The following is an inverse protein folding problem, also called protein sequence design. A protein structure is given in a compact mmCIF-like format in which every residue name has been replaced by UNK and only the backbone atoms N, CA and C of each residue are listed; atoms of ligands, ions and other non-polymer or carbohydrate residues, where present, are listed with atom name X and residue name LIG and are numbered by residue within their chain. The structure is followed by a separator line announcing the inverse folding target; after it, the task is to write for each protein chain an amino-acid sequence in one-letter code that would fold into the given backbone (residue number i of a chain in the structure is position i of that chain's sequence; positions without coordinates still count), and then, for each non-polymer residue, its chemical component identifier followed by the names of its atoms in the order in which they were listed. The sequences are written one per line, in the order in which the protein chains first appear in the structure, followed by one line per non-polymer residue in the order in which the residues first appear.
data_IF_380445883482
#
_entry.id   IF_380445883482
#
_cell.length_a   1.000
_cell.length_b   1.000
_cell.length_c   1.000
_cell.angle_alpha   90.00
_cell.angle_beta   90.00
_cell.angle_gamma   90.00
#
_symmetry.space_group_name_H-M   'P 1'
#
loop_
_entity.id
_entity.type
_entity.pdbx_description
1 polymer ?
#
# COMPACT_ATOMS: atom_id res chain seq x y z
N UNK A 1 9.71 -20.76 -8.09
CA UNK A 1 9.75 -20.98 -6.76
C UNK A 1 8.68 -21.18 -5.66
N UNK A 2 8.59 -22.54 -5.96
CA UNK A 2 7.27 -23.76 -5.41
C UNK A 2 7.51 -23.17 -3.80
N UNK A 3 6.80 -21.84 -3.20
CA UNK A 3 6.28 -21.59 -2.20
C UNK A 3 5.48 -22.35 -1.40
N UNK A 4 5.00 -23.47 -1.90
CA UNK A 4 4.12 -24.79 -1.76
C UNK A 4 4.43 -25.65 -0.46
N UNK A 5 5.57 -25.55 -0.47
CA UNK A 5 5.97 -26.32 1.13
C UNK A 5 5.92 -25.76 2.36
N UNK A 6 5.13 -25.30 2.35
CA UNK A 6 4.36 -25.01 4.05
C UNK A 6 3.47 -25.91 4.48
N UNK A 7 3.71 -26.47 6.27
CA UNK A 7 3.12 -27.02 6.53
C UNK A 7 1.49 -27.20 6.88
N UNK A 8 0.65 -28.12 6.84
CA UNK A 8 -0.64 -28.07 7.04
C UNK A 8 -0.77 -27.16 8.53
N UNK A 9 -0.18 -27.13 9.51
CA UNK A 9 -0.05 -26.26 10.75
C UNK A 9 0.28 -24.82 9.91
N UNK A 10 1.04 -24.60 9.49
CA UNK A 10 1.52 -23.17 8.87
C UNK A 10 0.49 -22.43 7.77
N UNK A 11 -0.37 -23.68 6.91
CA UNK A 11 -1.25 -22.64 6.54
C UNK A 11 -2.28 -22.66 7.39
N UNK A 12 -2.87 -23.53 8.15
CA UNK A 12 -4.25 -23.37 9.44
C UNK A 12 -3.43 -21.85 10.52
N UNK A 13 -2.66 -21.54 10.11
CA UNK A 13 -2.00 -20.14 11.46
C UNK A 13 -2.30 -19.28 10.37
N UNK A 14 -1.88 -19.43 8.94
CA UNK A 14 -2.14 -18.36 8.53
C UNK A 14 -3.52 -17.87 7.88
N UNK A 15 -4.24 -18.69 7.51
CA UNK A 15 -5.93 -18.65 7.62
C UNK A 15 -6.49 -17.97 8.95
N UNK A 16 -6.03 -18.46 10.30
CA UNK A 16 -6.06 -17.90 11.94
C UNK A 16 -5.45 -15.94 11.45
N UNK A 17 -4.77 -16.13 10.45
CA UNK A 17 -4.36 -14.56 11.09
C UNK A 17 -5.00 -13.87 10.26
N UNK A 18 -5.67 -13.98 8.91
CA UNK A 18 -6.70 -13.62 7.80
C UNK A 18 -7.95 -13.42 8.60
N UNK A 19 -8.46 -14.61 8.76
CA UNK A 19 -9.46 -14.65 9.88
C UNK A 19 -9.91 -13.31 10.46
N UNK A 20 -8.40 -12.76 11.28
CA UNK A 20 -8.96 -12.01 12.21
C UNK A 20 -8.23 -10.69 11.66
N UNK A 21 -7.74 -10.41 10.69
CA UNK A 21 -7.48 -9.08 9.63
C UNK A 21 -8.64 -9.01 9.07
N UNK A 22 -9.64 -9.82 8.61
CA UNK A 22 -11.15 -9.82 8.47
C UNK A 22 -12.38 -9.64 9.07
N UNK A 23 -11.56 -9.55 10.34
CA UNK A 23 -12.34 -9.47 11.27
C UNK A 23 -12.56 -7.85 11.80
N UNK A 24 -11.26 -7.25 12.08
CA UNK A 24 -10.90 -6.10 12.17
C UNK A 24 -11.28 -5.18 11.15
N UNK A 25 -11.11 -5.62 9.91
CA UNK A 25 -11.82 -4.51 8.76
C UNK A 25 -13.22 -4.84 9.07
N UNK A 26 -13.94 -5.91 9.56
CA UNK A 26 -15.43 -5.56 9.59
C UNK A 26 -16.07 -4.82 10.60
N UNK A 27 -15.15 -4.88 12.27
CA UNK A 27 -15.25 -3.82 12.56
C UNK A 27 -15.12 -2.52 12.56
N UNK A 28 -14.24 -2.17 12.02
CA UNK A 28 -13.66 -1.08 11.31
C UNK A 28 -14.86 -0.15 10.49
N UNK A 29 -15.52 -1.17 9.40
CA UNK A 29 -16.97 -0.74 8.83
C UNK A 29 -18.07 -1.12 9.40
N UNK A 30 -18.36 -1.46 10.82
CA UNK A 30 -19.27 -1.61 11.51
C UNK A 30 -19.46 0.08 12.19
N UNK A 31 -18.18 0.30 12.78
CA UNK A 31 -17.67 1.75 13.28
C UNK A 31 -18.20 2.66 12.51
N UNK A 32 -18.28 2.82 11.17
CA UNK A 32 -18.52 3.82 10.02
C UNK A 32 -20.24 4.47 10.54
N UNK A 33 -20.09 5.34 10.81
CA UNK A 33 -21.68 6.23 11.40
C UNK A 33 -21.64 7.06 9.46
N UNK A 34 -23.29 6.30 9.01
CA UNK A 34 -23.84 7.02 8.11
C UNK A 34 -23.80 8.32 7.73
N UNK A 35 -23.45 8.96 6.56
CA UNK A 35 -23.34 10.32 6.57
C UNK A 35 -22.55 10.91 6.89
N UNK A 36 -21.94 11.03 8.31
CA UNK A 36 -20.54 11.38 9.38
C UNK A 36 -19.71 11.61 7.71
N UNK A 37 -19.11 10.77 7.66
CA UNK A 37 -18.00 11.06 6.70
C UNK A 37 -17.57 12.08 5.39
N UNK A 38 -19.28 11.99 4.90
CA UNK A 38 -19.73 13.02 3.71
C UNK A 38 -20.36 14.42 3.94
N UNK A 39 -20.72 14.28 5.05
CA UNK A 39 -20.98 15.79 6.01
C UNK A 39 -19.64 16.42 6.51
N UNK A 40 -18.93 16.11 7.31
CA UNK A 40 -18.27 16.48 8.08
C UNK A 40 -16.45 16.07 7.88
N UNK A 41 -16.14 15.25 7.13
CA UNK A 41 -14.76 14.38 7.09
C UNK A 41 -14.22 13.99 8.50
N UNK A 42 -15.70 13.17 9.01
CA UNK A 42 -14.93 12.65 10.59
C UNK A 42 -15.41 11.55 10.51
N UNK A 43 -14.60 10.70 11.17
CA UNK A 43 -14.78 9.03 11.29
C UNK A 43 -14.73 8.83 13.09
N UNK A 44 -15.42 8.05 13.66
CA UNK A 44 -15.06 7.50 15.10
C UNK A 44 -13.76 6.82 15.01
N UNK A 45 -12.80 6.94 16.34
CA UNK A 45 -12.09 6.50 16.86
C UNK A 45 -11.96 5.11 17.15
N UNK A 46 -12.67 4.40 16.66
CA UNK A 46 -12.62 2.85 16.70
C UNK A 46 -12.75 2.75 15.78
N UNK A 47 -13.39 3.22 14.48
CA UNK A 47 -12.42 2.90 12.90
C UNK A 47 -11.18 2.58 13.21
N UNK A 48 -10.61 3.97 13.22
CA UNK A 48 -9.10 3.80 13.29
C UNK A 48 -8.63 2.48 13.92
N UNK A 49 -9.02 2.62 15.48
CA UNK A 49 -8.00 1.78 16.29
C UNK A 49 -8.49 0.06 15.50
N UNK A 50 -9.73 -0.25 14.83
CA UNK A 50 -9.93 -1.72 14.37
C UNK A 50 -8.86 -1.53 13.08
N UNK A 51 -8.82 -0.50 12.41
CA UNK A 51 -7.63 -0.22 10.87
C UNK A 51 -6.86 -0.55 11.35
N UNK A 52 -6.19 -0.22 12.61
CA UNK A 52 -4.74 0.01 12.74
C UNK A 52 -4.43 -1.97 13.22
N UNK A 53 -5.66 -2.09 14.16
CA UNK A 53 -5.02 -3.71 14.69
C UNK A 53 -5.30 -5.06 13.48
N UNK A 54 -5.87 -4.41 12.15
CA UNK A 54 -5.92 -5.34 10.61
C UNK A 54 -4.69 -4.82 10.63
N UNK A 55 -4.17 -4.06 9.89
CA UNK A 55 -2.45 -4.02 9.78
C UNK A 55 -1.60 -4.72 10.65
N UNK A 56 -1.88 -4.62 12.12
CA UNK A 56 -1.06 -4.75 13.00
C UNK A 56 -0.73 -6.39 13.12
N UNK A 57 -2.14 -7.03 12.58
CA UNK A 57 -2.66 -8.49 12.57
C UNK A 57 -1.85 -9.22 11.29
N UNK A 58 -1.67 -8.56 10.17
CA UNK A 58 -1.44 -8.37 8.73
C UNK A 58 0.33 -8.52 9.23
N UNK A 59 0.77 -7.83 9.24
CA UNK A 59 2.56 -7.52 9.82
C UNK A 59 2.92 -8.59 10.56
N UNK A 60 2.33 -9.40 11.87
CA UNK A 60 2.41 -10.66 12.50
C UNK A 60 1.92 -11.65 11.07
N UNK A 61 1.22 -11.73 10.77
CA UNK A 61 0.84 -13.50 9.83
C UNK A 61 2.55 -12.94 8.50
N UNK A 62 3.07 -11.56 7.88
CA UNK A 62 4.16 -11.69 7.55
C UNK A 62 5.29 -11.59 8.10
N UNK A 63 5.30 -11.50 9.24
CA UNK A 63 6.24 -12.39 9.91
C UNK A 63 6.69 -13.68 10.23
N UNK A 64 5.30 -14.21 10.51
CA UNK A 64 5.22 -15.19 10.59
C UNK A 64 6.12 -16.75 9.13
N UNK A 65 5.19 -15.64 8.04
CA UNK A 65 5.64 -16.05 7.15
C UNK A 65 6.74 -16.19 6.36
N UNK A 66 7.76 -15.02 6.94
CA UNK A 66 8.40 -14.70 6.22
C UNK A 66 9.80 -15.43 7.28
N UNK A 67 9.36 -16.30 8.73
CA UNK A 67 10.12 -16.87 9.78
C UNK A 67 10.24 -18.48 9.12
N UNK A 68 8.92 -18.77 8.39
CA UNK A 68 9.16 -20.25 7.47
C UNK A 68 9.85 -20.12 6.21
N UNK A 69 9.57 -19.39 5.57
CA UNK A 69 10.47 -18.93 4.43
C UNK A 69 11.75 -19.39 5.06
N UNK A 70 12.79 -18.39 5.77
CA UNK A 70 14.00 -18.80 6.28
C UNK A 70 14.39 -20.06 6.56
N UNK A 71 13.45 -21.18 7.03
CA UNK A 71 13.65 -22.13 7.22
C UNK A 71 13.36 -23.08 6.41
N UNK A 72 13.05 -22.91 5.41
CA UNK A 72 12.84 -23.43 3.92
C UNK A 72 14.07 -23.15 3.06
N UNK A 73 15.06 -22.22 3.98
CA UNK A 73 16.00 -21.68 3.21
C UNK A 73 16.31 -20.19 2.49
N UNK A 74 15.15 -19.91 2.54
CA UNK A 74 14.92 -18.66 1.48
C UNK A 74 15.39 -17.56 2.45
N UNK A 75 15.80 -16.49 2.42
CA UNK A 75 16.29 -15.99 3.58
C UNK A 75 15.98 -14.15 2.67
N UNK A 76 14.74 -13.64 3.02
CA UNK A 76 14.81 -12.34 2.85
C UNK A 76 15.89 -10.86 3.08
N UNK A 77 15.73 -9.76 2.33
CA UNK A 77 16.80 -8.83 2.28
C UNK A 77 15.94 -7.89 2.95
N UNK A 78 15.13 -7.93 2.42
CA UNK A 78 14.54 -6.73 2.59
C UNK A 78 14.62 -6.39 4.42
N UNK A 79 15.03 -5.07 4.81
CA UNK A 79 14.98 -5.10 6.17
C UNK A 79 14.73 -3.61 6.44
N UNK A 80 14.14 -3.01 7.56
CA UNK A 80 14.59 -1.92 7.96
C UNK A 80 15.44 -0.66 7.89
N UNK A 81 14.96 -0.05 6.91
CA UNK A 81 15.59 1.27 5.90
C UNK A 81 16.67 0.58 4.54
N UNK A 82 15.98 -0.60 4.08
CA UNK A 82 15.99 -0.93 2.73
C UNK A 82 14.85 -0.08 2.17
N UNK A 83 15.14 0.64 0.72
CA UNK A 83 14.48 1.67 0.19
C UNK A 83 14.94 1.39 -1.87
N UNK A 84 15.66 0.09 -2.07
CA UNK A 84 15.89 0.00 -3.18
C UNK A 84 14.62 -0.20 -4.53
N UNK A 85 13.68 -0.95 -3.74
CA UNK A 85 12.79 -0.69 -4.44
C UNK A 85 11.90 0.38 -4.49
N UNK A 86 12.18 1.54 -3.18
CA UNK A 86 11.51 2.41 -3.05
C UNK A 86 11.25 3.21 -4.11
N UNK A 87 11.42 3.09 -5.37
CA UNK A 87 11.03 4.10 -6.85
C UNK A 87 10.60 3.29 -7.33
N UNK A 88 9.94 2.38 -7.09
CA UNK A 88 8.21 2.19 -7.77
C UNK A 88 7.30 2.96 -7.55
N UNK A 89 6.19 3.01 -8.44
CA UNK A 89 4.83 3.30 -7.84
C UNK A 89 3.56 2.38 -7.70
N UNK A 90 3.44 2.45 -6.32
CA UNK A 90 2.75 1.28 -5.51
C UNK A 90 0.85 1.76 -6.43
N UNK A 91 0.38 0.76 -6.53
CA UNK A 91 -0.77 1.00 -7.62
C UNK A 91 -1.90 -0.47 -6.68
N UNK A 92 -2.76 -0.84 -7.11
CA UNK A 92 -3.86 -1.25 -6.64
C UNK A 92 -4.43 -1.05 -5.07
N UNK A 93 -4.23 0.14 -4.55
CA UNK A 93 -4.61 0.77 -3.13
C UNK A 93 -6.25 0.85 -3.44
N UNK A 94 -6.66 0.67 -2.00
CA UNK A 94 -7.95 0.97 -1.79
C UNK A 94 -7.72 2.35 -1.39
N UNK A 95 -9.10 3.22 -1.29
CA UNK A 95 -9.51 4.47 -0.48
C UNK A 95 -9.35 4.76 1.05
N UNK A 96 -9.39 3.73 1.61
CA UNK A 96 -9.00 3.26 2.87
C UNK A 96 -7.48 3.26 3.32
N UNK A 97 -6.75 2.79 2.06
CA UNK A 97 -5.06 3.01 2.44
C UNK A 97 -4.71 4.33 2.32
N UNK A 98 -5.58 4.56 1.30
CA UNK A 98 -4.79 6.06 1.06
C UNK A 98 -5.67 7.21 2.34
N UNK A 99 -6.68 6.74 2.73
CA UNK A 99 -6.93 7.57 4.22
C UNK A 99 -6.11 7.38 5.28
N UNK A 100 -5.76 5.99 5.11
CA UNK A 100 -4.67 5.85 6.65
C UNK A 100 -3.53 6.45 6.30
N UNK A 101 -2.98 6.21 5.21
CA UNK A 101 -1.06 7.15 4.69
C UNK A 101 -1.58 8.54 5.23
N UNK A 102 -2.92 9.22 4.70
CA UNK A 102 -3.09 10.62 5.14
C UNK A 102 -3.10 11.36 6.27
N UNK A 103 -3.62 10.16 7.17
CA UNK A 103 -3.93 10.34 8.46
C UNK A 103 -1.85 10.59 9.11
N UNK A 104 -1.19 9.33 8.98
CA UNK A 104 -0.21 9.48 9.22
C UNK A 104 0.82 10.45 8.81
N UNK A 105 0.19 10.68 7.72
CA UNK A 105 1.01 12.01 7.01
C UNK A 105 0.89 13.35 7.71
N UNK A 106 -0.51 13.36 8.27
CA UNK A 106 -1.21 14.68 8.92
C UNK A 106 -0.79 14.64 10.27
N UNK A 107 -0.82 13.36 11.03
CA UNK A 107 -0.41 13.44 12.31
C UNK A 107 1.42 13.55 12.68
N UNK A 108 1.96 14.09 11.49
CA UNK A 108 3.52 13.92 11.42
C UNK A 108 3.73 15.24 11.24
N UNK A 109 2.79 16.22 10.25
CA UNK A 109 2.75 17.23 10.01
C UNK A 109 3.26 17.50 8.69
N UNK A 110 3.50 16.49 7.71
CA UNK A 110 4.22 16.63 6.61
C UNK A 110 3.59 16.49 5.34
N UNK A 111 2.18 16.85 5.44
CA UNK A 111 1.30 16.86 4.04
C UNK A 111 1.46 17.34 2.81
N UNK A 112 1.85 18.60 3.69
CA UNK A 112 2.21 19.80 2.71
C UNK A 112 3.73 19.28 1.67
N UNK A 113 4.82 18.51 2.39
CA UNK A 113 5.77 18.23 1.89
C UNK A 113 4.99 17.08 1.02
N UNK A 114 4.45 16.00 1.31
CA UNK A 114 4.27 14.69 0.66
C UNK A 114 3.56 15.21 -0.56
N UNK A 115 2.36 16.14 -0.51
CA UNK A 115 1.76 16.67 -1.45
C UNK A 115 2.64 17.42 -2.73
N UNK A 116 3.33 18.08 -2.68
CA UNK A 116 4.27 18.92 -3.17
C UNK A 116 4.97 17.54 -4.09
N UNK A 117 5.74 16.45 -3.46
CA UNK A 117 6.42 15.59 -4.09
C UNK A 117 5.36 14.93 -4.99
N UNK A 118 4.11 13.61 -4.12
CA UNK A 118 3.32 13.38 -4.76
C UNK A 118 2.93 14.16 -6.46
N UNK A 119 2.57 15.42 -6.21
CA UNK A 119 2.36 15.73 -7.54
C UNK A 119 3.51 16.03 -8.72
N UNK A 120 4.89 16.16 -8.33
CA UNK A 120 5.33 15.54 -9.06
C UNK A 120 5.37 14.55 -9.58
N UNK A 121 5.18 13.58 -8.84
CA UNK A 121 5.21 12.15 -9.52
C UNK A 121 3.87 12.15 -10.32
N UNK A 122 2.68 12.69 -10.26
CA UNK A 122 1.71 12.62 -10.72
C UNK A 122 1.94 13.29 -12.21
N UNK A 123 2.72 14.32 -12.30
CA UNK A 123 2.92 14.68 -13.90
C UNK A 123 4.18 13.90 -14.85
N UNK A 124 5.19 13.20 -13.88
CA UNK A 124 5.62 12.22 -14.34
C UNK A 124 5.06 10.86 -15.39
N UNK A 125 4.00 10.67 -14.29
CA UNK A 125 3.43 9.48 -14.40
C UNK A 125 2.40 10.25 -15.85
N UNK A 126 1.24 11.40 -15.78
CA UNK A 126 1.05 11.90 -16.98
C UNK A 126 2.04 11.58 -18.26
N UNK A 127 3.05 12.53 -18.18
CA UNK A 127 3.89 12.45 -19.57
C UNK A 127 4.18 10.45 -19.74
N UNK A 128 4.42 9.71 -19.03
CA UNK A 128 4.21 8.40 -19.37
C UNK A 128 2.86 7.99 -20.08
N UNK A 129 1.90 8.35 -19.78
CA UNK A 129 0.82 8.34 -20.10
C UNK A 129 0.77 8.35 -21.25
N UNK A 130 0.99 10.04 -21.76
CA UNK A 130 1.09 10.54 -22.92
C UNK A 130 1.28 9.90 -23.85
N UNK A 131 3.00 9.07 -23.71
CA UNK A 131 3.53 9.21 -24.45
C UNK A 131 3.11 7.39 -24.91
N UNK A 132 3.09 6.93 -24.18
CA UNK A 132 1.84 5.62 -24.48
C UNK A 132 0.70 5.79 -25.17
N UNK A 133 0.21 6.85 -25.21
CA UNK A 133 -1.33 7.31 -26.15
C UNK A 133 -0.94 7.31 -27.70
N UNK A 134 0.68 8.05 -28.10
CA UNK A 134 1.43 8.51 -28.96
C UNK A 134 1.64 7.04 -29.39
N UNK A 135 2.63 5.99 -28.76
CA UNK A 135 3.20 4.99 -29.19
C UNK A 135 2.22 3.72 -29.57
N UNK A 136 2.22 3.26 -30.37
CA UNK A 136 0.80 2.19 -30.88
C UNK A 136 0.99 0.85 -30.42
N UNK A 137 1.44 1.17 -28.99
CA UNK A 137 1.50 -0.12 -27.95
C UNK A 137 0.57 -0.93 -27.86
N UNK A 138 0.80 -2.21 -29.25
CA UNK A 138 -0.69 -3.39 -28.69
C UNK A 138 -0.37 -4.33 -27.48
N UNK A 139 -1.45 -4.40 -26.70
CA UNK A 139 -1.68 -5.13 -25.60
C UNK A 139 -2.90 -4.82 -24.96
N UNK A 140 -3.45 -5.77 -24.00
CA UNK A 140 -4.41 -5.25 -23.02
C UNK A 140 -4.01 -4.69 -21.97
N UNK A 141 -5.39 -3.96 -21.27
CA UNK A 141 -5.38 -2.56 -20.32
C UNK A 141 -4.44 -2.84 -19.56
N UNK A 142 -4.04 -4.25 -18.95
CA UNK A 142 -3.26 -4.95 -17.86
C UNK A 142 -1.54 -4.84 -18.34
N UNK A 143 -1.67 -5.12 -19.41
CA UNK A 143 -0.23 -5.04 -20.14
C UNK A 143 0.33 -3.79 -20.28
N UNK A 144 -0.50 -2.84 -20.50
CA UNK A 144 -0.50 -1.24 -20.94
C UNK A 144 -0.07 -0.73 -19.60
N UNK A 145 -0.57 -1.17 -18.50
CA UNK A 145 -0.32 -0.96 -16.82
C UNK A 145 0.81 -1.19 -16.46
N UNK A 146 0.77 -2.46 -16.68
CA UNK A 146 2.64 -2.72 -16.34
C UNK A 146 3.66 -2.55 -17.05
N UNK A 147 3.71 -1.58 -18.36
CA UNK A 147 4.54 -0.78 -19.41
C UNK A 147 4.40 0.19 -18.47
N UNK A 148 3.69 0.58 -18.27
CA UNK A 148 3.84 1.78 -17.66
C UNK A 148 4.57 2.16 -16.32
N UNK A 149 3.97 1.22 -15.27
CA UNK A 149 4.87 1.27 -14.25
C UNK A 149 6.29 0.49 -14.25
N UNK A 150 6.90 0.07 -15.29
CA UNK A 150 7.91 -0.29 -15.32
C UNK A 150 8.48 0.85 -16.16
N UNK A 151 7.78 1.56 -17.17
CA UNK A 151 8.80 2.63 -17.25
C UNK A 151 8.80 3.83 -16.78
N UNK A 152 7.65 3.80 -15.49
CA UNK A 152 8.19 5.12 -14.16
C UNK A 152 9.58 4.20 -13.62
N UNK A 153 9.74 3.00 -12.89
CA UNK A 153 9.86 3.05 -12.12
C UNK A 153 11.79 3.03 -13.03
N UNK A 154 12.11 3.10 -14.01
CA UNK A 154 13.45 3.23 -14.58
C UNK A 154 14.07 4.47 -14.64
N UNK A 155 13.29 5.47 -14.04
CA UNK A 155 13.39 6.63 -13.75
C UNK A 155 14.29 6.86 -13.00
N UNK A 156 13.81 5.98 -11.74
CA UNK A 156 14.62 5.72 -10.19
C UNK A 156 14.52 7.28 -9.28
N UNK A 157 13.18 6.97 -9.68
CA UNK A 157 12.68 8.38 -8.70
C UNK A 157 12.59 8.51 -7.66
N UNK A 158 12.67 8.42 -6.46
CA UNK A 158 12.43 8.02 -4.99
C UNK A 158 10.70 8.35 -4.41
N UNK A 159 10.26 7.42 -3.74
CA UNK A 159 8.83 7.17 -3.77
C UNK A 159 8.73 8.51 -2.90
N UNK A 160 7.52 9.24 -2.76
CA UNK A 160 7.48 10.52 -1.95
C UNK A 160 7.83 10.77 -0.42
N UNK A 161 7.11 9.62 0.17
CA UNK A 161 7.51 9.69 1.42
C UNK A 161 8.85 9.07 1.80
N UNK A 162 10.05 8.63 1.52
CA UNK A 162 11.12 8.47 1.68
C UNK A 162 11.66 10.06 2.02
N UNK A 163 12.18 9.90 3.25
CA UNK A 163 13.38 10.93 3.65
C UNK A 163 14.32 10.46 4.55
N UNK A 164 15.88 10.67 4.12
CA UNK A 164 17.11 10.09 4.20
C UNK A 164 17.20 8.90 4.20
N UNK A 165 16.26 7.84 3.18
CA UNK A 165 16.73 6.47 3.12
C UNK A 165 15.49 6.10 3.84
N UNK A 166 14.79 6.49 4.72
CA UNK A 166 13.61 5.96 5.64
C UNK A 166 12.45 6.48 5.39
N UNK A 167 11.39 5.43 5.40
CA UNK A 167 9.71 6.40 4.61
C UNK A 167 9.31 6.41 5.98
N UNK A 168 9.38 7.47 5.78
CA UNK A 168 8.77 8.39 6.72
C UNK A 168 7.08 8.00 7.57
N UNK A 169 6.68 7.23 6.56
CA UNK A 169 5.07 6.67 7.34
C UNK A 169 4.82 5.75 7.00
N UNK A 170 6.21 4.44 7.55
CA UNK A 170 6.57 3.12 7.80
C UNK A 170 4.99 2.83 8.35
N UNK A 171 4.73 3.00 9.13
CA UNK A 171 3.51 2.16 10.22
C UNK A 171 1.96 2.77 9.13
N UNK A 172 2.37 3.09 8.39
CA UNK A 172 0.79 3.62 7.68
C UNK A 172 1.33 3.12 6.29
N UNK A 173 2.39 2.15 5.82
CA UNK A 173 2.26 2.18 4.69
C UNK A 173 1.39 1.60 4.07
N UNK A 174 0.52 1.30 3.06
CA UNK A 174 -0.31 0.77 1.99
C UNK A 174 0.17 -1.43 2.26
N UNK A 175 -0.86 -1.74 1.71
CA UNK A 175 -0.66 -3.30 0.97
C UNK A 175 0.20 -3.02 0.30
N UNK A 176 0.35 -3.07 -0.80
CA UNK A 176 1.35 -3.10 -2.13
C UNK A 176 2.43 -2.91 -1.05
N UNK A 177 2.90 -2.25 -0.28
CA UNK A 177 4.47 -1.95 0.21
C UNK A 177 4.52 -2.72 1.19
N UNK A 178 3.47 -3.26 2.16
CA UNK A 178 3.50 -4.15 3.30
C UNK A 178 4.29 -6.13 2.72
N UNK A 179 3.40 -5.96 1.43
CA UNK A 179 3.51 -7.56 1.05
C UNK A 179 4.34 -7.61 -0.14
N UNK A 180 5.58 -6.74 -0.35
CA UNK A 180 6.40 -6.50 -1.26
C UNK A 180 7.88 -7.21 -0.34
N UNK A 181 8.75 -8.33 -1.15
CA UNK A 181 9.56 -8.74 -0.67
C UNK A 181 11.09 -9.07 -1.86
N UNK A 182 12.21 -9.39 -1.32
CA UNK A 182 13.06 -9.64 -2.12
C UNK A 182 13.67 -10.60 -1.52
N UNK A 183 14.59 -12.37 -2.14
CA UNK A 183 15.34 -13.14 -1.70
C UNK A 183 17.07 -12.52 -2.43
N UNK A 184 16.61 -11.75 -3.59
CA UNK A 184 17.83 -11.23 -3.69
C UNK A 184 18.76 -10.00 -3.06
N UNK A 185 20.06 -10.14 -3.62
CA UNK A 185 20.50 -8.67 -2.98
C UNK A 185 20.05 -7.33 -2.79
N UNK A 186 19.81 -6.42 -1.90
CA UNK A 186 18.61 -5.56 -1.83
C UNK A 186 19.54 -4.76 -3.05
N UNK A 187 20.58 -4.49 -3.33
CA UNK A 187 20.60 -3.47 -4.50
C UNK A 187 20.49 -4.03 -5.97
N UNK A 188 20.21 -4.87 -6.15
CA UNK A 188 19.35 -5.32 -7.16
C UNK A 188 17.96 -5.11 -7.32
N UNK A 189 17.24 -4.82 -6.22
CA UNK A 189 15.66 -4.26 -6.74
C UNK A 189 15.72 -2.66 -7.22
N UNK A 190 16.93 -2.06 -7.14
CA UNK A 190 17.15 -0.83 -8.27
C UNK A 190 17.30 -0.77 -9.76
N UNK A 191 16.40 -0.15 -10.52
CA UNK A 191 16.17 -0.38 -11.86
C UNK A 191 17.73 0.03 -12.59
N UNK A 192 18.73 0.89 -12.33
CA UNK A 192 19.80 0.80 -12.70
C UNK A 192 20.82 0.07 -12.32
N UNK A 193 20.53 -0.84 -11.35
CA UNK A 193 21.36 -2.32 -11.27
C UNK A 193 21.29 -3.24 -12.60
N UNK A 194 22.51 -3.35 -12.81
CA UNK A 194 22.93 -4.40 -14.25
C UNK A 194 22.32 -5.95 -13.62
N UNK A 195 21.93 -6.08 -12.30
CA UNK A 195 21.21 -7.84 -11.94
C UNK A 195 19.50 -7.55 -11.74
N UNK A 196 19.40 -5.69 -12.10
CA UNK A 196 17.71 -5.75 -12.04
C UNK A 196 16.93 -6.89 -12.48
N UNK A 197 16.83 -7.72 -14.05
CA UNK A 197 16.35 -8.38 -14.56
C UNK A 197 16.23 -9.68 -14.07
N UNK A 198 17.23 -9.84 -12.88
CA UNK A 198 17.06 -10.82 -11.94
C UNK A 198 17.32 -11.03 -10.38
N UNK A 199 16.76 -9.79 -10.17
CA UNK A 199 16.26 -9.91 -8.82
C UNK A 199 14.75 -10.52 -8.84
N UNK A 200 14.72 -11.48 -7.70
CA UNK A 200 13.81 -12.82 -7.30
C UNK A 200 13.03 -11.65 -6.35
N UNK A 201 11.96 -11.06 -6.64
CA UNK A 201 10.96 -10.42 -5.57
C UNK A 201 9.84 -11.03 -5.57
N UNK A 202 9.41 -11.20 -4.62
CA UNK A 202 7.45 -11.50 -4.27
C UNK A 202 7.07 -10.87 -3.91
N UNK A 203 5.27 -10.90 -4.12
CA UNK A 203 4.48 -10.51 -3.35
C UNK A 203 3.82 -11.50 -2.17
N UNK A 204 3.66 -11.35 -0.65
CA UNK A 204 2.83 -12.38 -0.10
C UNK A 204 1.50 -11.83 0.00
N UNK A 205 1.08 -11.99 -0.71
CA UNK A 205 -0.56 -11.43 -1.00
C UNK A 205 -1.60 -11.76 0.08
N UNK A 206 -2.39 -11.25 0.65
CA UNK A 206 -3.78 -11.51 1.37
C UNK A 206 -4.40 -12.42 0.89
N UNK A 207 -5.10 -13.42 1.69
CA UNK A 207 -6.52 -14.03 1.34
C UNK A 207 -7.38 -12.91 0.17
N UNK A 208 -8.30 -13.69 -0.43
CA UNK A 208 -9.50 -13.03 -0.85
C UNK A 208 -10.45 -12.76 0.00
N UNK A 209 -10.42 -13.26 1.38
CA UNK A 209 -11.39 -13.02 2.02
C UNK A 209 -11.13 -11.37 2.89
N UNK A 210 -9.67 -11.68 2.52
CA UNK A 210 -9.04 -9.97 3.47
C UNK A 210 -9.49 -9.35 2.23
N UNK A 211 -9.26 -9.27 1.49
CA UNK A 211 -8.99 -8.53 0.11
C UNK A 211 -10.59 -8.03 -0.30
N UNK A 212 -11.44 -8.84 0.20
CA UNK A 212 -12.93 -8.37 0.46
C UNK A 212 -13.50 -7.17 1.20
N UNK A 213 -12.68 -7.83 2.53
CA UNK A 213 -12.90 -7.13 3.62
C UNK A 213 -12.39 -5.86 3.47
N UNK A 214 -11.68 -5.69 2.72
CA UNK A 214 -11.13 -3.88 2.66
C UNK A 214 -11.81 -3.23 1.33
N UNK A 215 -12.32 -4.36 0.51
CA UNK A 215 -13.24 -3.72 -0.67
C UNK A 215 -14.52 -3.03 -0.06
N UNK A 216 -15.31 -4.49 0.79
CA UNK A 216 -16.31 -3.84 1.29
C UNK A 216 -16.06 -2.46 2.41
N UNK A 217 -15.23 -1.54 2.66
CA UNK A 217 -14.54 -1.28 3.73
C UNK A 217 -14.57 0.50 3.09
N UNK A 218 -13.76 0.22 1.78
CA UNK A 218 -13.98 1.24 0.64
C UNK A 218 -15.17 1.42 0.57
N UNK A 219 -16.30 0.73 -0.05
CA UNK A 219 -17.16 0.92 -0.65
C UNK A 219 -18.18 1.79 0.59
N UNK A 220 -17.98 1.29 1.80
CA UNK A 220 -18.80 1.91 2.45
C UNK A 220 -18.34 3.55 2.74
N UNK A 221 -17.02 4.05 2.72
CA UNK A 221 -16.52 4.89 2.15
C UNK A 221 -16.88 5.59 0.93
N UNK A 222 -17.23 5.83 -0.08
CA UNK A 222 -17.00 5.68 -1.22
C UNK A 222 -15.95 6.98 -1.56
N UNK A 223 -14.55 6.34 -1.20
CA UNK A 223 -14.05 6.94 -1.61
C UNK A 223 -13.29 6.44 -3.20
N UNK A 224 -13.82 7.51 -4.29
CA UNK A 224 -13.67 7.01 -5.23
C UNK A 224 -12.51 7.29 -6.07
N UNK A 225 -11.45 7.15 -5.23
CA UNK A 225 -9.97 7.61 -5.55
C UNK A 225 -8.95 6.43 -6.73
N UNK A 226 -8.25 7.18 -7.50
CA UNK A 226 -7.11 6.44 -8.37
C UNK A 226 -6.44 5.25 -7.17
N UNK A 227 -5.95 4.36 -7.62
CA UNK A 227 -5.56 3.08 -7.04
C UNK A 227 -4.46 3.32 -7.03
N UNK A 228 -3.68 3.97 -7.75
CA UNK A 228 -2.25 4.71 -7.75
C UNK A 228 -1.75 5.68 -6.66
N UNK A 229 -0.99 4.87 -5.98
CA UNK A 229 -0.60 6.07 -4.18
C UNK A 229 -0.02 7.58 -4.47
N UNK A 230 0.49 7.65 -5.57
CA UNK A 230 0.71 9.14 -5.49
C UNK A 230 -0.67 9.88 -6.25
N UNK A 231 -1.37 9.10 -6.97
CA UNK A 231 -2.68 10.01 -7.08
C UNK A 231 -3.98 10.29 -6.70
N UNK A 232 -4.13 8.84 -5.86
CA UNK A 232 -5.23 8.53 -4.84
C UNK A 232 -4.57 9.77 -3.82
N UNK A 233 -3.43 9.69 -2.99
CA UNK A 233 -2.90 10.13 -1.91
C UNK A 233 -3.14 12.55 -2.56
N UNK A 234 -3.07 12.19 -3.90
CA UNK A 234 -3.03 14.11 -4.45
C UNK A 234 -4.81 14.31 -4.14
N UNK A 235 -5.41 13.13 -5.11
CA UNK A 235 -6.83 13.21 -5.10
C UNK A 235 -7.70 13.61 -3.74
N UNK A 236 -7.35 12.73 -2.76
CA UNK A 236 -7.62 12.79 -1.50
C UNK A 236 -7.10 14.30 -0.48
N UNK A 237 -6.13 14.54 -0.76
CA UNK A 237 -5.46 15.91 -0.12
C UNK A 237 -6.29 17.05 -0.43
N UNK A 238 -6.74 16.66 -1.83
CA UNK A 238 -7.47 18.25 -2.33
C UNK A 238 -8.75 17.96 -2.63
N UNK A 239 -9.05 17.02 -2.97
CA UNK A 239 -10.43 17.10 -3.11
C UNK A 239 -11.37 16.08 -2.15
N UNK A 240 -10.79 15.77 -1.55
CA UNK A 240 -11.70 14.92 -0.11
C UNK A 240 -11.54 16.06 0.97
N UNK A 241 -10.39 16.21 1.35
CA UNK A 241 -9.44 16.81 2.85
C UNK A 241 -9.76 18.59 2.89
N UNK A 242 -9.36 19.21 1.22
CA UNK A 242 -8.85 20.02 1.29
C UNK A 242 -7.91 20.61 2.79
N UNK A 243 -6.59 19.55 2.46
CA UNK A 243 -5.33 19.88 3.40
C UNK A 243 -5.81 19.53 4.83
N UNK A 244 -7.12 19.54 5.11
CA UNK A 244 -7.58 19.33 6.99
C UNK A 244 -7.19 17.85 7.34
N UNK A 245 -7.06 17.64 8.41
CA UNK A 245 -6.51 16.36 9.00
C UNK A 245 -8.07 15.79 9.42
N UNK A 246 -8.25 14.25 9.01
CA UNK A 246 -9.25 13.86 8.91
C UNK A 246 -10.14 13.96 10.82
N UNK A 247 -11.01 14.05 11.02
CA UNK A 247 -11.64 14.45 12.33
C UNK A 247 -12.11 13.05 12.75
N UNK A 248 -11.52 13.02 13.83
CA UNK A 248 -11.75 11.87 14.96
C UNK A 248 -12.51 11.75 16.24
N UNK A 249 -14.15 11.32 16.21
CA UNK A 249 -14.93 11.67 16.68
C UNK A 249 -15.02 10.87 17.63
N UNK A 250 -15.48 10.54 18.95
CA UNK A 250 -15.67 9.18 19.69
C UNK A 250 -17.16 8.97 19.50
N UNK A 251 -17.23 7.57 19.78
CA UNK A 251 -18.86 6.97 19.13
C UNK A 251 -19.78 7.52 20.37
N UNK A 252 -20.67 7.72 19.59
CA UNK A 252 -21.94 7.87 20.18
C UNK A 252 -22.44 7.32 21.09
N UNK A 253 -22.21 6.11 21.20
CA UNK A 253 -22.58 4.87 21.64
C UNK A 253 -21.61 3.89 22.54
#
# INVERSE_FOLDING_TARGET
MEFSRLSAEAHAALRHYDERVSAFLRQAREAVIPGTWEKHRALPKDFLTHLEKAFMVYDQSLRFFLTHLRRAGWTVTCAPGCNHCCTQLPSGLTGVEILYLYHGASGAGIVDRMFRRSMERMEMWGEICRWDRNDSVKGSLDQRMAGRLSRYHTLNVPCPFLHAGLCSLYRHRPLACRIHFSVSPPHWCRPDHFQYANAVRFNVEPSTAVMEAFQRLDETLGLELSDLLVCGFVEFAVNVMGFRPVQWIENPH
#
